data_IF_553613534120
#
_entry.id   IF_553613534120
#
_cell.length_a   1.000
_cell.length_b   1.000
_cell.length_c   1.000
_cell.angle_alpha   90.00
_cell.angle_beta   90.00
_cell.angle_gamma   90.00
#
_symmetry.space_group_name_H-M   'P 1'
#
loop_
_entity.id
_entity.type
_entity.pdbx_description
1 polymer ?
#
# COMPACT_ATOMS: atom_id res chain seq x y z
N UNK A 1 -12.50 -7.59 -8.51
CA UNK A 1 -12.85 -6.00 -9.69
C UNK A 1 -13.76 -5.50 -8.59
N UNK A 2 -13.64 -4.26 -8.40
CA UNK A 2 -14.11 -3.64 -7.37
C UNK A 2 -14.66 -2.87 -8.18
N UNK A 3 -14.86 -2.12 -9.12
CA UNK A 3 -16.02 -1.20 -9.61
C UNK A 3 -16.92 -2.02 -10.46
N UNK A 4 -16.59 -3.11 -11.01
CA UNK A 4 -17.50 -4.47 -11.38
C UNK A 4 -19.06 -4.22 -9.74
N UNK A 5 -18.12 -5.16 -8.88
CA UNK A 5 -18.78 -5.02 -7.90
C UNK A 5 -19.96 -4.32 -7.34
N UNK A 6 -19.55 -2.91 -7.17
CA UNK A 6 -20.30 -1.40 -7.00
C UNK A 6 -21.18 -1.32 -8.19
N UNK A 7 -21.21 -1.54 -9.27
CA UNK A 7 -21.42 -1.30 -10.10
C UNK A 7 -23.29 -2.85 -10.02
N UNK A 8 -22.50 -3.74 -9.75
CA UNK A 8 -23.62 -4.71 -9.49
C UNK A 8 -24.48 -4.81 -8.36
N UNK A 9 -24.04 -3.99 -7.26
CA UNK A 9 -25.12 -3.39 -6.56
C UNK A 9 -24.74 -4.45 -5.25
N UNK A 10 -23.60 -4.97 -5.77
CA UNK A 10 -22.66 -6.51 -4.36
C UNK A 10 -21.82 -5.73 -3.22
N UNK A 11 -21.68 -4.15 -3.14
CA UNK A 11 -21.48 -3.42 -2.04
C UNK A 11 -21.94 -1.96 -2.73
N UNK A 12 -21.91 -0.64 -1.44
CA UNK A 12 -22.60 -0.10 -1.77
C UNK A 12 -21.50 1.11 -2.09
N UNK A 13 -20.43 1.12 -1.90
CA UNK A 13 -18.95 1.53 -2.18
C UNK A 13 -18.18 0.90 -2.51
N UNK A 14 -17.07 1.43 -3.79
CA UNK A 14 -15.75 1.03 -3.84
C UNK A 14 -14.39 1.79 -3.04
N UNK A 15 -13.24 0.81 -2.63
CA UNK A 15 -12.29 1.46 -2.41
C UNK A 15 -11.26 1.26 -3.23
N UNK A 16 -10.50 2.45 -3.60
CA UNK A 16 -9.50 2.24 -5.36
C UNK A 16 -8.29 3.35 -4.48
N UNK A 17 -7.12 2.41 -5.18
CA UNK A 17 -5.93 2.81 -5.04
C UNK A 17 -5.84 4.12 -6.21
N UNK A 18 -5.54 5.69 -5.45
CA UNK A 18 -5.30 6.63 -7.17
C UNK A 18 -3.86 6.92 -7.43
N UNK A 19 -3.32 7.14 -5.94
CA UNK A 19 -1.95 7.35 -6.58
C UNK A 19 -1.12 6.99 -5.00
N UNK A 20 0.06 6.91 -5.18
CA UNK A 20 1.14 6.57 -3.99
C UNK A 20 2.18 8.00 -4.40
N UNK A 21 2.92 8.57 -3.63
CA UNK A 21 3.73 9.09 -3.51
C UNK A 21 5.36 8.74 -3.52
N UNK A 22 5.44 7.41 -4.05
CA UNK A 22 6.82 6.72 -4.91
C UNK A 22 6.77 5.98 -6.15
N UNK A 23 5.56 5.52 -6.53
CA UNK A 23 5.12 4.90 -7.75
C UNK A 23 4.27 6.48 -8.34
N UNK A 24 3.66 7.54 -8.32
CA UNK A 24 2.66 8.16 -8.77
C UNK A 24 1.34 7.92 -8.96
N UNK A 25 0.72 8.34 -9.98
CA UNK A 25 -0.65 8.11 -10.08
C UNK A 25 -0.86 7.07 -11.05
N UNK A 26 -2.08 6.56 -10.25
CA UNK A 26 -2.33 5.41 -11.14
C UNK A 26 -3.77 5.69 -12.30
N UNK A 27 -3.47 5.93 -13.46
CA UNK A 27 -3.99 6.75 -14.75
C UNK A 27 -5.21 5.53 -14.54
N UNK A 28 -5.27 4.22 -14.51
CA UNK A 28 -6.25 3.21 -15.22
C UNK A 28 -7.52 2.98 -13.78
N UNK A 29 -6.96 3.38 -13.10
CA UNK A 29 -7.89 4.08 -12.16
C UNK A 29 -8.64 5.41 -11.97
N UNK A 30 -8.57 6.07 -12.91
CA UNK A 30 -8.87 7.38 -13.12
C UNK A 30 -10.20 6.87 -14.48
N UNK A 31 -9.60 6.38 -15.54
CA UNK A 31 -10.13 5.63 -16.32
C UNK A 31 -11.33 4.90 -16.09
N UNK A 32 -11.14 4.10 -15.00
CA UNK A 32 -12.58 3.26 -14.96
C UNK A 32 -13.27 4.17 -13.62
N UNK A 33 -12.94 5.42 -13.43
CA UNK A 33 -13.76 6.20 -12.53
C UNK A 33 -15.14 6.73 -13.75
N UNK A 34 -14.46 7.62 -14.80
CA UNK A 34 -15.00 7.95 -15.31
C UNK A 34 -15.86 6.89 -16.76
N UNK A 35 -15.32 5.96 -17.10
CA UNK A 35 -15.94 4.71 -17.73
C UNK A 35 -17.00 4.04 -17.26
N UNK A 36 -17.31 4.40 -15.75
CA UNK A 36 -18.07 3.62 -14.54
C UNK A 36 -19.18 5.04 -14.23
N UNK A 37 -18.82 5.96 -14.56
CA UNK A 37 -18.98 7.45 -14.43
C UNK A 37 -19.94 7.42 -12.93
N UNK A 38 -18.58 6.84 -12.03
CA UNK A 38 -18.72 7.12 -10.23
C UNK A 38 -18.44 8.36 -9.86
N UNK A 39 -19.19 8.64 -8.44
CA UNK A 39 -18.71 9.56 -7.99
C UNK A 39 -18.27 9.47 -6.81
N UNK A 40 -17.11 10.47 -6.06
CA UNK A 40 -16.22 10.28 -5.52
C UNK A 40 -16.87 10.64 -4.50
N UNK A 41 -17.17 9.86 -2.87
CA UNK A 41 -18.06 9.85 -2.03
C UNK A 41 -16.65 10.41 -1.18
N UNK A 42 -15.50 9.72 -1.24
CA UNK A 42 -14.22 10.67 0.44
C UNK A 42 -13.32 10.23 -0.31
N UNK A 43 -12.38 10.97 0.25
CA UNK A 43 -10.56 10.77 -0.28
C UNK A 43 -9.88 10.16 1.51
N UNK A 44 -8.88 9.27 1.82
CA UNK A 44 -8.21 9.46 2.63
C UNK A 44 -7.01 9.40 2.45
N UNK A 45 -5.66 9.48 3.24
CA UNK A 45 -4.30 8.99 2.68
C UNK A 45 -3.99 8.19 4.16
N UNK A 46 -3.07 7.17 3.41
CA UNK A 46 -2.89 5.79 4.81
C UNK A 46 -1.31 6.16 4.31
N UNK A 47 -0.44 6.56 5.63
CA UNK A 47 0.98 6.48 5.22
C UNK A 47 1.74 5.17 5.28
N UNK A 48 2.64 5.23 4.48
CA UNK A 48 2.88 3.41 4.29
C UNK A 48 3.80 3.75 5.25
N UNK A 49 3.85 2.22 6.48
CA UNK A 49 5.30 2.29 7.17
C UNK A 49 5.47 1.02 7.19
N UNK A 50 7.04 0.82 7.24
CA UNK A 50 8.02 -0.65 6.64
C UNK A 50 8.71 -1.12 8.43
N UNK A 51 8.41 -2.43 8.84
CA UNK A 51 8.75 -2.70 9.86
C UNK A 51 9.50 -4.04 9.73
N UNK A 52 11.04 -4.01 9.99
CA UNK A 52 11.30 -5.76 10.06
C UNK A 52 10.93 -6.79 11.67
N UNK A 53 10.41 -7.73 10.99
CA UNK A 53 9.17 -8.90 11.42
C UNK A 53 10.19 -10.31 10.91
N UNK A 54 10.41 -10.80 12.45
CA UNK A 54 10.76 -12.02 12.73
C UNK A 54 9.85 -13.17 13.33
N UNK A 55 10.61 -14.41 13.34
CA UNK A 55 9.32 -15.13 14.12
C UNK A 55 10.23 -14.79 15.61
N UNK A 56 9.32 -15.14 16.44
CA UNK A 56 9.02 -14.83 17.96
C UNK A 56 10.73 -15.71 18.77
N UNK A 57 11.08 -14.49 19.94
CA UNK A 57 12.51 -15.13 20.18
C UNK A 57 13.66 -14.72 18.52
N UNK A 58 13.81 -14.13 17.77
CA UNK A 58 14.77 -14.16 16.83
C UNK A 58 15.49 -12.42 17.54
N UNK A 59 16.76 -12.36 17.34
CA UNK A 59 17.37 -11.43 17.53
C UNK A 59 17.95 -10.39 16.33
N UNK A 60 18.12 -9.69 16.00
CA UNK A 60 18.15 -8.49 15.04
C UNK A 60 19.66 -8.67 14.52
N UNK A 61 20.71 -8.87 15.24
CA UNK A 61 22.21 -9.38 14.99
C UNK A 61 22.12 -10.83 14.42
N UNK A 62 20.99 -11.72 14.33
CA UNK A 62 21.18 -12.96 13.94
C UNK A 62 20.53 -12.87 12.49
N UNK A 63 19.48 -11.46 11.85
CA UNK A 63 19.03 -12.27 10.92
C UNK A 63 19.86 -11.91 9.75
N UNK A 64 19.71 -12.94 8.73
CA UNK A 64 20.76 -13.49 7.57
C UNK A 64 19.88 -13.03 6.47
N UNK A 65 18.96 -13.11 6.02
CA UNK A 65 18.18 -13.10 5.07
C UNK A 65 16.46 -12.05 5.40
N UNK A 66 16.20 -11.12 4.43
CA UNK A 66 15.31 -10.41 4.14
C UNK A 66 14.05 -10.65 3.10
N UNK A 67 13.05 -10.87 3.47
CA UNK A 67 11.81 -11.29 2.17
C UNK A 67 10.96 -10.01 2.45
N UNK A 68 10.95 -9.23 1.14
CA UNK A 68 9.66 -8.90 0.93
C UNK A 68 9.12 -8.14 -0.83
N UNK A 69 7.88 -7.76 -1.08
CA UNK A 69 7.69 -6.87 -2.01
C UNK A 69 9.25 -6.19 -2.51
N UNK A 70 9.59 -6.30 -4.11
CA UNK A 70 10.65 -5.36 -4.32
C UNK A 70 10.54 -3.93 -4.26
N UNK A 71 9.59 -3.54 -4.28
CA UNK A 71 8.98 -1.91 -3.77
C UNK A 71 9.64 -1.92 -1.93
N UNK A 72 9.20 -2.75 -1.64
CA UNK A 72 9.35 -2.58 -0.39
C UNK A 72 10.65 -2.83 0.48
N UNK A 73 11.23 -3.40 -0.59
CA UNK A 73 12.89 -3.91 -0.16
C UNK A 73 13.48 -2.64 -0.27
N UNK A 74 13.47 -1.63 -1.80
CA UNK A 74 13.75 -0.25 -2.57
C UNK A 74 13.44 0.48 -1.07
N UNK A 75 12.15 0.51 -0.66
CA UNK A 75 11.78 1.44 0.09
C UNK A 75 12.97 1.52 1.26
N UNK A 76 13.61 0.04 2.25
CA UNK A 76 14.06 -0.12 3.08
C UNK A 76 15.66 -0.41 2.81
N UNK A 77 15.94 0.07 1.66
CA UNK A 77 17.35 -0.38 1.37
C UNK A 77 18.77 -0.01 1.91
N UNK A 78 18.68 1.05 2.73
CA UNK A 78 19.36 2.12 3.74
C UNK A 78 19.82 1.29 4.73
N UNK A 79 18.72 0.89 5.38
CA UNK A 79 18.50 0.17 6.69
C UNK A 79 18.79 -1.53 6.29
N UNK A 80 18.47 -2.31 5.56
CA UNK A 80 18.40 -3.50 4.65
C UNK A 80 20.03 -3.36 4.47
N UNK A 81 21.00 -2.61 3.92
CA UNK A 81 22.25 -2.56 3.37
C UNK A 81 22.94 -2.57 4.59
N UNK A 82 22.70 -1.65 6.07
CA UNK A 82 23.17 -1.35 7.10
C UNK A 82 23.31 -2.58 7.84
N UNK A 83 22.24 -3.27 7.64
CA UNK A 83 22.08 -4.58 8.52
C UNK A 83 22.59 -5.91 7.41
N UNK A 84 23.19 -5.64 6.71
CA UNK A 84 24.23 -6.75 5.80
C UNK A 84 23.42 -7.95 5.51
N UNK A 85 22.14 -7.97 5.25
CA UNK A 85 21.49 -9.04 5.38
C UNK A 85 21.07 -9.01 3.79
N UNK A 86 20.97 -10.36 3.45
CA UNK A 86 20.72 -10.67 1.69
C UNK A 86 18.87 -10.44 1.75
N UNK A 87 19.20 -9.68 0.21
CA UNK A 87 17.19 -9.52 0.25
C UNK A 87 16.50 -10.18 -0.75
N UNK A 88 15.71 -10.75 -0.38
CA UNK A 88 14.96 -11.72 -1.83
C UNK A 88 13.58 -10.90 -2.14
N UNK A 89 13.27 -11.09 -3.33
CA UNK A 89 11.97 -10.26 -2.97
C UNK A 89 10.86 -12.15 -3.27
N UNK A 90 9.53 -11.37 -2.62
CA UNK A 90 8.11 -12.04 -2.29
C UNK A 90 6.98 -11.50 -3.55
N UNK A 91 5.99 -12.10 -3.36
CA UNK A 91 4.65 -10.98 -4.51
C UNK A 91 3.89 -10.22 -3.82
N UNK A 92 4.47 -10.32 -2.14
CA UNK A 92 3.70 -9.38 -1.61
C UNK A 92 4.57 -8.92 -0.15
N UNK A 93 4.31 -8.00 0.22
CA UNK A 93 4.91 -7.89 1.70
C UNK A 93 4.18 -8.36 3.21
N UNK A 94 2.67 -8.75 2.99
CA UNK A 94 2.22 -9.39 3.89
C UNK A 94 2.45 -10.67 4.07
N UNK A 95 2.34 -11.35 2.21
CA UNK A 95 2.70 -12.98 1.65
C UNK A 95 4.14 -13.03 2.22
N UNK A 96 4.98 -12.31 2.64
CA UNK A 96 6.47 -12.70 2.75
C UNK A 96 6.13 -12.99 4.10
N UNK A 97 5.58 -11.95 4.96
CA UNK A 97 5.65 -12.21 6.53
C UNK A 97 4.43 -13.40 6.67
N UNK A 98 3.84 -13.96 6.48
CA UNK A 98 3.40 -15.17 6.34
C UNK A 98 4.19 -16.44 5.66
N UNK A 99 4.84 -16.29 4.88
CA UNK A 99 6.13 -17.34 4.78
C UNK A 99 7.39 -17.04 5.81
N UNK A 100 7.40 -15.94 6.36
CA UNK A 100 8.53 -16.20 7.19
C UNK A 100 8.07 -16.97 8.52
N UNK A 101 6.77 -16.29 9.39
CA UNK A 101 6.06 -17.40 10.14
C UNK A 101 6.47 -18.78 10.01
N UNK A 102 5.49 -19.06 8.88
CA UNK A 102 5.46 -20.13 8.37
C UNK A 102 6.91 -21.39 8.78
N UNK A 103 7.77 -20.32 8.16
CA UNK A 103 9.09 -21.17 7.98
C UNK A 103 9.42 -20.74 9.71
N UNK A 104 9.27 -20.31 10.42
CA UNK A 104 10.05 -20.62 11.68
C UNK A 104 11.24 -20.24 11.93
N UNK A 105 12.32 -19.95 10.75
CA UNK A 105 13.77 -19.78 10.99
C UNK A 105 14.07 -18.18 11.75
N UNK A 106 14.57 -18.69 12.92
CA UNK A 106 15.62 -16.87 13.64
C UNK A 106 16.21 -16.12 12.54
N UNK A 107 16.80 -16.69 12.07
CA UNK A 107 17.73 -16.46 10.87
C UNK A 107 17.14 -15.03 9.86
N UNK A 108 16.18 -15.16 9.45
CA UNK A 108 14.98 -14.60 8.34
C UNK A 108 13.81 -14.17 8.88
N UNK A 109 14.01 -12.85 8.04
CA UNK A 109 13.13 -11.30 8.62
C UNK A 109 12.30 -11.49 7.14
N UNK A 110 11.05 -10.57 7.41
CA UNK A 110 10.07 -9.91 6.14
C UNK A 110 10.23 -8.13 6.95
N UNK A 111 9.93 -8.01 5.46
CA UNK A 111 9.78 -6.27 5.84
C UNK A 111 8.33 -6.17 5.58
N UNK A 112 7.70 -5.53 6.57
CA UNK A 112 5.83 -5.55 6.45
C UNK A 112 5.94 -4.94 7.15
N UNK A 113 4.02 -4.34 6.96
CA UNK A 113 2.93 -3.82 8.08
C UNK A 113 3.29 -4.28 9.35
N UNK A 114 2.84 -3.53 10.48
CA UNK A 114 2.62 -3.91 11.46
C UNK A 114 1.58 -4.94 12.03
N UNK A 115 0.86 -4.09 11.25
CA UNK A 115 -0.75 -5.02 10.99
C UNK A 115 -0.26 -6.94 10.61
N UNK A 116 0.59 -6.90 9.54
CA UNK A 116 0.66 -8.39 9.21
C UNK A 116 1.81 -8.57 10.10
N UNK A 117 2.92 -7.99 10.82
CA UNK A 117 3.67 -9.12 12.29
C UNK A 117 2.49 -9.55 13.20
N UNK A 118 2.18 -8.97 13.30
CA UNK A 118 0.89 -8.97 14.48
C UNK A 118 -0.27 -10.15 13.76
N UNK A 119 -0.52 -9.86 13.06
CA UNK A 119 -1.92 -11.10 11.81
C UNK A 119 -0.83 -12.38 11.99
N UNK A 120 0.42 -12.29 11.68
CA UNK A 120 1.06 -14.06 11.55
C UNK A 120 2.47 -13.97 12.77
N UNK A 121 1.66 -13.38 14.12
CA UNK A 121 2.62 -13.36 15.27
C UNK A 121 4.24 -13.33 15.06
N UNK A 122 4.47 -12.37 14.26
CA UNK A 122 6.32 -12.30 14.14
C UNK A 122 6.34 -11.21 15.43
N UNK A 123 7.41 -11.21 16.11
CA UNK A 123 8.31 -10.14 16.79
C UNK A 123 8.86 -8.82 15.45
N UNK A 124 8.07 -7.54 15.96
CA UNK A 124 8.93 -6.33 15.00
C UNK A 124 9.91 -6.55 15.73
N UNK A 125 11.41 -6.62 15.20
CA UNK A 125 12.66 -6.64 15.41
C UNK A 125 13.30 -4.94 15.44
N UNK A 126 12.52 -4.02 14.87
CA UNK A 126 12.72 -2.35 14.41
C UNK A 126 11.84 -1.92 13.60
N UNK A 127 11.40 -1.05 14.16
CA UNK A 127 10.40 -0.31 13.28
C UNK A 127 10.13 0.77 12.88
N UNK A 128 9.96 1.47 11.85
CA UNK A 128 9.53 2.38 10.54
C UNK A 128 11.32 2.43 10.09
N UNK A 129 11.67 1.43 9.83
CA UNK A 129 13.10 1.20 8.71
C UNK A 129 12.74 2.30 7.50
N UNK A 130 11.66 2.23 6.68
CA UNK A 130 11.61 3.16 5.10
C UNK A 130 13.11 3.98 5.52
N UNK A 131 13.12 4.30 4.23
CA UNK A 131 14.29 5.31 3.73
C UNK A 131 13.70 6.98 4.23
N UNK A 132 12.22 7.08 4.22
CA UNK A 132 11.88 8.41 4.09
C UNK A 132 10.37 8.07 4.62
N UNK A 133 9.85 9.17 5.44
CA UNK A 133 8.19 8.81 6.55
C UNK A 133 7.34 9.66 4.91
N UNK A 134 7.59 10.07 4.03
CA UNK A 134 6.94 10.62 3.14
C UNK A 134 6.02 9.96 1.97
N UNK A 135 6.21 8.83 2.47
CA UNK A 135 5.59 7.11 1.55
C UNK A 135 4.11 7.59 2.31
N UNK A 136 2.83 8.08 1.31
CA UNK A 136 1.56 8.14 1.48
C UNK A 136 1.07 7.41 0.49
N UNK A 137 -0.21 6.44 0.76
CA UNK A 137 -0.86 6.05 -0.60
C UNK A 137 -2.57 6.88 -0.11
N UNK A 138 -2.94 7.07 -1.45
CA UNK A 138 -4.25 7.76 -1.36
C UNK A 138 -5.39 6.73 -2.16
N UNK A 139 -6.48 6.81 -1.64
CA UNK A 139 -7.52 5.93 -1.93
C UNK A 139 -8.24 7.19 -2.06
N UNK A 140 -9.44 6.74 -2.69
CA UNK A 140 -10.52 7.61 -3.20
C UNK A 140 -12.00 6.47 -2.78
N UNK A 141 -13.21 6.43 -2.44
CA UNK A 141 -14.19 6.08 -1.75
C UNK A 141 -15.07 6.32 -2.94
N UNK A 142 -15.54 5.22 -4.07
CA UNK A 142 -16.26 5.59 -5.30
C UNK A 142 -17.46 5.10 -4.97
N UNK A 143 -18.81 5.39 -5.62
CA UNK A 143 -20.32 5.18 -5.19
C UNK A 143 -21.16 5.14 -6.78
N UNK A 144 -22.14 4.42 -6.96
CA UNK A 144 -22.72 5.21 -8.29
C UNK A 144 -23.37 6.12 -8.19
N UNK A 145 -23.76 6.47 -6.95
CA UNK A 145 -25.03 7.44 -6.46
C UNK A 145 -24.01 8.70 -5.82
N UNK A 146 -24.82 10.31 -6.15
CA UNK A 146 -23.54 11.31 -5.37
C UNK A 146 -23.86 11.26 -4.19
N UNK A 147 -23.23 11.40 -3.47
CA UNK A 147 -23.65 11.67 -2.20
C UNK A 147 -23.20 13.12 -1.35
N UNK A 148 -23.91 14.12 -1.36
CA UNK A 148 -23.06 15.39 -1.13
C UNK A 148 -23.21 15.51 0.56
N UNK A 149 -22.07 15.36 1.31
CA UNK A 149 -22.27 15.66 2.63
C UNK A 149 -22.55 17.36 2.80
N UNK A 150 -23.19 17.27 3.95
CA UNK A 150 -24.01 18.96 4.63
C UNK A 150 -22.41 20.29 4.82
N UNK A 151 -21.28 19.44 5.43
CA UNK A 151 -20.11 20.11 5.15
C UNK A 151 -19.09 19.71 4.48
N UNK A 152 -19.52 19.25 3.05
CA UNK A 152 -18.25 19.61 2.05
C UNK A 152 -18.05 20.49 1.83
N UNK A 153 -16.55 20.76 1.97
CA UNK A 153 -15.90 22.28 1.64
C UNK A 153 -15.00 21.74 0.46
N UNK A 154 -15.04 20.57 -0.21
CA UNK A 154 -13.86 20.55 -1.55
C UNK A 154 -14.92 19.58 -2.10
N UNK A 155 -14.14 19.83 -3.47
CA UNK A 155 -14.50 19.22 -5.21
C UNK A 155 -13.52 18.64 -5.69
N UNK A 156 -13.71 16.97 -6.07
CA UNK A 156 -12.89 16.33 -6.78
C UNK A 156 -13.47 16.50 -8.11
N UNK A 157 -12.52 16.66 -9.22
CA UNK A 157 -12.72 16.50 -10.37
C UNK A 157 -11.89 15.70 -11.59
N UNK A 158 -12.67 14.79 -11.86
CA UNK A 158 -12.01 13.55 -13.04
C UNK A 158 -12.36 14.13 -14.47
N UNK A 159 -11.58 14.67 -15.09
CA UNK A 159 -12.45 14.83 -16.71
C UNK A 159 -10.51 14.85 -17.29
N UNK A 160 -11.17 14.46 -19.21
CA UNK A 160 -10.06 14.38 -19.88
C UNK A 160 -9.76 15.71 -20.72
N UNK A 161 -8.71 16.41 -21.17
CA UNK A 161 -8.67 17.42 -22.44
C UNK A 161 -8.05 16.45 -23.37
N UNK A 162 -8.87 17.45 -24.56
CA UNK A 162 -7.88 16.94 -25.56
C UNK A 162 -5.98 17.54 -25.96
N UNK A 163 -5.67 16.37 -26.42
CA UNK A 163 -3.91 16.98 -26.60
C UNK A 163 -3.87 18.01 -27.27
N UNK A 164 -4.03 19.07 -26.81
CA UNK A 164 -3.77 20.47 -27.96
C UNK A 164 -3.44 21.46 -27.04
N UNK A 165 -2.07 22.19 -27.67
CA UNK A 165 -1.52 23.76 -27.30
C UNK A 165 -2.70 24.07 -26.35
N UNK A 166 -3.13 24.33 -24.98
CA UNK A 166 -3.75 25.73 -24.27
C UNK A 166 -4.70 24.99 -23.97
N UNK A 167 -5.46 23.37 -23.89
CA UNK A 167 -5.94 23.27 -22.95
C UNK A 167 -6.59 23.44 -21.61
N UNK A 168 -5.51 23.71 -21.01
CA UNK A 168 -5.65 23.93 -19.70
C UNK A 168 -5.42 25.48 -19.70
#
# INVERSE_FOLDING_TARGET
DVFRGVQEGRADFGIVLVENSFTGSVHEVYDLVMKYRFTIAGATEVPIRHHLAAPRGARLAGIRTVYSHPQGLLQCSRRLTELGAETRTYSNTAAAARMVAELGDPTVAAVCSRRAAELYNLDILEDNIQNTDTNRTRFLAITPTMVIPADANRISLIFSLPHVTGSL
#
